data_IF_445147598835
#
_entry.id   IF_445147598835
#
_cell.length_a   1.000
_cell.length_b   1.000
_cell.length_c   1.000
_cell.angle_alpha   90.00
_cell.angle_beta   90.00
_cell.angle_gamma   90.00
#
_symmetry.space_group_name_H-M   'P 1'
#
loop_
_entity.id
_entity.type
_entity.pdbx_description
1 polymer ?
#
# COMPACT_ATOMS: atom_id res chain seq x y z
N UNK A 1 1.29 5.14 -9.25
CA UNK A 1 1.68 4.94 -8.12
C UNK A 1 3.00 6.21 -7.77
N UNK A 2 3.55 6.57 -6.66
CA UNK A 2 4.47 6.87 -6.21
C UNK A 2 5.76 6.38 -5.29
N UNK A 3 6.36 5.62 -5.52
CA UNK A 3 7.44 5.45 -4.50
C UNK A 3 8.56 6.35 -3.81
N UNK A 4 8.44 6.44 -2.63
CA UNK A 4 9.67 6.93 -2.02
C UNK A 4 10.90 6.55 -1.65
N UNK A 5 11.85 7.58 -2.24
CA UNK A 5 13.68 7.26 -2.38
C UNK A 5 14.32 8.26 -1.65
N UNK A 6 14.63 8.04 -0.31
CA UNK A 6 15.12 8.90 0.21
C UNK A 6 14.33 10.33 0.70
N UNK A 7 14.61 11.38 0.22
CA UNK A 7 14.14 12.57 0.42
C UNK A 7 13.34 13.04 -1.03
N UNK A 8 13.15 12.68 -2.09
CA UNK A 8 12.41 12.22 -3.20
C UNK A 8 11.69 11.23 -3.47
N UNK A 9 10.69 10.96 -4.38
CA UNK A 9 9.62 9.90 -4.89
C UNK A 9 9.84 10.04 -6.17
N UNK A 10 9.39 8.97 -6.82
CA UNK A 10 9.47 8.45 -7.85
C UNK A 10 8.20 8.39 -8.41
N UNK A 11 7.25 8.58 -9.33
CA UNK A 11 6.21 8.35 -9.97
C UNK A 11 6.16 7.37 -11.24
N UNK A 12 5.35 6.12 -11.20
CA UNK A 12 5.40 5.14 -11.80
C UNK A 12 3.68 4.83 -12.09
N UNK A 13 3.61 4.24 -13.59
CA UNK A 13 2.67 4.16 -14.19
C UNK A 13 2.71 2.68 -14.66
N UNK A 14 1.48 1.94 -13.91
CA UNK A 14 1.31 0.34 -14.14
C UNK A 14 0.43 0.15 -15.19
N UNK A 15 0.74 -0.19 -16.47
CA UNK A 15 0.33 -0.14 -17.92
C UNK A 15 -0.10 -1.51 -18.30
N UNK A 16 -0.94 -1.90 -18.34
CA UNK A 16 -1.35 -3.58 -18.23
C UNK A 16 0.16 -4.40 -17.76
N UNK A 17 -0.18 -4.29 -16.61
CA UNK A 17 0.49 -5.09 -15.62
C UNK A 17 2.37 -4.73 -15.65
N UNK A 18 2.76 -3.62 -16.46
CA UNK A 18 4.28 -2.99 -16.40
C UNK A 18 4.45 -2.18 -16.15
N UNK A 19 5.14 -1.94 -15.31
CA UNK A 19 5.58 -1.29 -14.46
C UNK A 19 6.80 0.16 -15.57
N UNK A 20 6.55 1.39 -15.16
CA UNK A 20 7.16 2.17 -16.14
C UNK A 20 6.98 3.82 -15.17
N UNK A 21 8.62 4.01 -15.13
CA UNK A 21 9.19 5.19 -14.20
C UNK A 21 8.85 6.25 -15.35
N UNK A 22 7.86 6.95 -14.72
CA UNK A 22 7.30 7.99 -15.42
C UNK A 22 8.36 9.68 -15.16
N UNK A 23 8.40 9.73 -13.89
CA UNK A 23 9.24 11.27 -13.19
C UNK A 23 9.97 10.79 -12.02
N UNK A 24 11.30 11.51 -11.93
CA UNK A 24 11.51 11.40 -10.24
C UNK A 24 11.42 12.60 -9.70
N UNK A 25 12.18 12.69 -8.40
CA UNK A 25 12.49 13.55 -7.94
C UNK A 25 11.31 14.54 -7.42
N UNK A 26 10.35 13.99 -6.73
CA UNK A 26 9.15 14.31 -6.68
C UNK A 26 9.21 14.90 -5.06
N UNK A 27 9.02 16.09 -4.78
CA UNK A 27 9.08 17.03 -3.22
C UNK A 27 8.02 15.96 -2.75
N UNK A 28 8.02 15.33 -1.56
CA UNK A 28 6.98 14.69 -1.20
C UNK A 28 7.02 15.43 0.89
N UNK A 29 7.37 15.79 0.69
CA UNK A 29 7.86 15.86 2.38
C UNK A 29 7.57 17.20 3.05
N UNK A 30 7.46 18.53 2.03
CA UNK A 30 6.94 19.39 2.53
C UNK A 30 5.17 19.74 2.19
N UNK A 31 4.57 19.18 1.82
CA UNK A 31 3.42 19.15 1.06
C UNK A 31 3.04 17.24 0.44
N UNK A 32 1.41 17.41 0.79
CA UNK A 32 0.74 16.36 0.38
C UNK A 32 0.81 16.40 -1.44
N UNK A 33 1.04 15.03 -1.71
CA UNK A 33 0.82 14.98 -3.38
C UNK A 33 -0.95 14.72 -3.59
N UNK A 34 -0.69 15.58 -5.04
CA UNK A 34 -2.22 15.40 -5.36
C UNK A 34 -2.45 14.66 -6.78
N UNK A 35 -3.08 13.41 -7.18
CA UNK A 35 -3.22 12.91 -8.29
C UNK A 35 -4.38 13.97 -8.99
N UNK A 36 -3.84 14.18 -10.27
CA UNK A 36 -4.48 14.90 -11.28
C UNK A 36 -4.20 14.20 -12.54
N UNK A 37 -6.20 14.85 -12.97
CA UNK A 37 -6.14 13.73 -14.33
C UNK A 37 -7.05 14.65 -15.10
N UNK A 38 -5.95 15.43 -16.06
CA UNK A 38 -6.84 15.97 -17.43
C UNK A 38 -7.07 15.16 -18.39
N UNK A 39 -8.74 15.08 -18.89
CA UNK A 39 -9.02 14.01 -19.53
C UNK A 39 -9.90 14.92 -21.00
N UNK A 40 -9.41 14.79 -22.31
CA UNK A 40 -9.67 14.97 -23.27
C UNK A 40 -10.19 14.18 -24.50
N UNK A 41 -10.95 14.64 -25.58
CA UNK A 41 -11.23 13.13 -26.30
C UNK A 41 -12.85 12.81 -25.97
N UNK A 42 -13.07 11.69 -26.53
CA UNK A 42 -14.55 10.76 -26.28
C UNK A 42 -13.93 9.40 -25.77
N UNK A 43 -14.35 9.28 -24.29
CA UNK A 43 -14.60 8.33 -23.49
C UNK A 43 -15.86 8.18 -23.13
N UNK A 44 -16.29 6.51 -22.41
CA UNK A 44 -17.57 5.97 -22.03
C UNK A 44 -17.55 6.81 -20.61
N UNK A 45 -16.52 6.42 -19.79
CA UNK A 45 -16.33 6.70 -18.75
C UNK A 45 -14.70 6.76 -18.03
N UNK A 46 -14.34 8.07 -16.68
CA UNK A 46 -13.28 7.70 -15.83
C UNK A 46 -13.63 7.28 -14.68
N UNK A 47 -12.77 6.57 -14.10
CA UNK A 47 -12.79 6.18 -12.45
C UNK A 47 -11.76 6.54 -12.04
N UNK A 48 -11.61 7.27 -11.01
CA UNK A 48 -10.39 6.62 -9.96
C UNK A 48 -10.84 6.13 -8.68
N UNK A 49 -10.34 4.89 -8.94
CA UNK A 49 -10.31 3.61 -8.00
C UNK A 49 -9.26 3.86 -6.70
N UNK A 50 -9.58 4.03 -5.82
CA UNK A 50 -8.47 3.64 -4.56
C UNK A 50 -8.39 2.54 -4.55
N UNK A 51 -7.06 1.73 -4.46
CA UNK A 51 -6.61 0.06 -4.80
C UNK A 51 -6.44 0.28 -3.05
N UNK A 52 -6.61 1.21 -1.97
CA UNK A 52 -6.16 0.64 -0.80
C UNK A 52 -6.75 -0.34 -0.38
N UNK A 53 -6.05 -1.48 0.42
CA UNK A 53 -6.44 -2.71 1.39
C UNK A 53 -6.70 -3.69 0.08
N UNK A 54 -6.85 -3.63 -1.32
CA UNK A 54 -6.47 -5.20 -2.00
C UNK A 54 -5.68 -5.66 -2.49
N UNK A 55 -4.55 -4.47 -2.88
CA UNK A 55 -3.14 -4.92 -2.91
C UNK A 55 -2.54 -5.35 -1.00
N UNK A 56 -3.02 -6.73 -0.16
CA UNK A 56 -2.23 -6.69 0.66
C UNK A 56 -0.92 -6.89 0.13
N UNK A 57 0.30 -6.76 0.58
CA UNK A 57 1.99 -7.02 0.76
C UNK A 57 1.48 -8.59 1.41
N UNK A 58 2.44 -8.96 0.93
CA UNK A 58 2.51 -10.52 1.16
C UNK A 58 2.38 -10.74 3.02
N UNK A 59 3.19 -10.21 3.31
CA UNK A 59 3.27 -10.32 4.83
C UNK A 59 1.76 -9.90 5.75
N UNK A 60 1.38 -8.48 5.15
CA UNK A 60 -0.36 -8.25 5.44
C UNK A 60 -0.82 -9.31 5.13
N UNK A 61 -1.15 -10.18 4.08
CA UNK A 61 -1.79 -11.10 3.61
C UNK A 61 -1.51 -12.66 4.87
N UNK A 62 -0.27 -12.84 5.07
CA UNK A 62 -0.20 -13.81 6.01
C UNK A 62 -0.86 -13.34 7.34
N UNK A 63 -0.23 -12.15 7.44
CA UNK A 63 -0.91 -11.51 9.07
C UNK A 63 -2.39 -11.91 9.09
N UNK A 64 -3.19 -11.60 7.74
CA UNK A 64 -4.58 -11.61 7.77
C UNK A 64 -5.27 -13.19 8.22
N UNK A 65 -4.84 -14.23 7.50
CA UNK A 65 -4.27 -15.55 7.24
C UNK A 65 -4.34 -16.25 8.84
N UNK A 66 -2.72 -16.02 9.21
CA UNK A 66 -2.61 -15.66 10.98
C UNK A 66 -4.05 -15.49 11.51
N UNK A 67 -3.94 -14.49 12.07
CA UNK A 67 -4.96 -14.13 12.42
C UNK A 67 -6.72 -14.38 12.75
N UNK A 68 -7.20 -15.28 11.52
CA UNK A 68 -8.10 -15.74 10.94
C UNK A 68 -8.29 -16.99 11.92
N UNK A 69 -6.96 -17.46 12.60
CA UNK A 69 -6.84 -18.86 13.13
C UNK A 69 -6.40 -18.96 14.20
N UNK A 70 -5.99 -17.72 14.82
CA UNK A 70 -4.90 -17.85 15.97
C UNK A 70 -6.02 -16.71 16.77
N UNK A 71 -5.92 -16.59 17.99
CA UNK A 71 -6.25 -15.99 18.67
C UNK A 71 -5.11 -14.40 18.94
N UNK A 72 -5.80 -13.29 19.49
CA UNK A 72 -5.07 -12.44 19.74
C UNK A 72 -3.61 -12.47 20.78
N UNK A 73 -4.10 -13.72 21.69
CA UNK A 73 -3.47 -13.80 23.07
C UNK A 73 -2.50 -15.26 22.92
N UNK A 74 -2.68 -15.90 21.70
CA UNK A 74 -2.35 -17.20 21.62
C UNK A 74 -1.07 -16.54 20.60
N UNK A 75 -1.05 -15.33 20.18
CA UNK A 75 0.51 -14.83 19.03
C UNK A 75 1.56 -14.92 20.34
N UNK A 76 1.71 -14.31 21.79
CA UNK A 76 2.28 -14.54 21.89
C UNK A 76 3.46 -15.86 22.24
N UNK A 77 2.52 -16.93 22.17
CA UNK A 77 2.84 -18.46 22.55
C UNK A 77 3.65 -18.88 20.45
N UNK A 78 3.42 -18.25 19.48
CA UNK A 78 4.16 -18.77 18.62
C UNK A 78 5.89 -18.88 18.67
N UNK A 79 6.78 -19.82 17.87
CA UNK A 79 7.96 -19.74 17.73
C UNK A 79 8.08 -19.07 16.80
N UNK A 80 7.97 -17.48 16.92
CA UNK A 80 8.23 -16.27 15.79
C UNK A 80 9.19 -15.24 16.97
N UNK A 81 9.75 -14.64 15.83
CA UNK A 81 10.50 -13.49 16.17
C UNK A 81 9.58 -11.74 17.15
N UNK A 82 10.09 -11.61 18.07
CA UNK A 82 9.45 -10.46 18.91
C UNK A 82 8.93 -9.10 18.03
N UNK A 83 9.75 -8.88 17.13
CA UNK A 83 8.75 -8.14 15.79
C UNK A 83 7.78 -8.78 15.02
N UNK A 84 8.08 -9.82 14.83
CA UNK A 84 6.99 -10.40 14.17
C UNK A 84 5.53 -10.36 14.74
N UNK A 85 5.98 -10.68 16.41
CA UNK A 85 4.72 -10.79 17.47
C UNK A 85 3.92 -9.62 17.43
N UNK A 86 5.24 -8.56 17.80
CA UNK A 86 4.88 -7.55 17.64
C UNK A 86 3.81 -6.91 16.25
N UNK A 87 4.26 -7.10 15.17
CA UNK A 87 3.17 -6.81 14.21
C UNK A 87 2.15 -7.52 13.86
N UNK A 88 2.31 -8.74 14.44
CA UNK A 88 0.73 -9.48 14.58
C UNK A 88 -0.27 -8.87 15.52
N UNK A 89 0.08 -8.17 16.67
CA UNK A 89 -0.50 -7.68 17.65
C UNK A 89 -0.83 -6.03 17.36
N UNK A 90 -0.03 -5.45 15.98
CA UNK A 90 -0.73 -4.43 15.64
C UNK A 90 -1.58 -3.85 14.82
N UNK A 91 -2.47 -3.52 15.38
CA UNK A 91 -3.65 -2.92 14.92
C UNK A 91 -3.44 -1.44 14.02
N UNK A 92 -3.33 -1.93 12.47
CA UNK A 92 -3.66 -1.11 11.54
C UNK A 92 -5.18 -0.49 11.53
N UNK A 93 -5.38 0.48 12.01
CA UNK A 93 -7.07 0.91 11.77
C UNK A 93 -7.43 0.88 10.59
N UNK A 94 -8.21 -0.12 9.95
CA UNK A 94 -8.85 0.68 8.88
C UNK A 94 -9.78 0.94 8.73
N UNK A 95 -10.02 2.21 7.68
CA UNK A 95 -10.67 2.93 7.69
C UNK A 95 -12.18 2.49 7.13
N UNK A 96 -12.98 2.65 7.53
CA UNK A 96 -14.78 2.43 7.50
C UNK A 96 -14.49 3.06 5.82
#
# INVERSE_FOLDING_TARGET
MYVTRGQSADMHFIINGEDQLYATDIPHQDAPLYAVVDVYGTTKHVRIVQLYGVVASLQSACRDAILQHISSCAVRTLPLPRKLKEYLCYHSSRPQ
#
